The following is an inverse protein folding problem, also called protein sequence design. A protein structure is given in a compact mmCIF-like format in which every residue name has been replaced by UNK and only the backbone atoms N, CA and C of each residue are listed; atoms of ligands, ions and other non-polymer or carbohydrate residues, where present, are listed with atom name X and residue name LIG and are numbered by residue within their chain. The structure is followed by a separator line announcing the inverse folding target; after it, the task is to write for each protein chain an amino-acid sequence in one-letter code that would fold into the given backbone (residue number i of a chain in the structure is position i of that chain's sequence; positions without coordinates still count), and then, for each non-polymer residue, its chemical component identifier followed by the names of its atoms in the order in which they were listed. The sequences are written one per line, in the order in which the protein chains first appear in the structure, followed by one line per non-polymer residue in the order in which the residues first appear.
data_IF_946860906543
#
_entry.id   IF_946860906543
#
_cell.length_a   1.000
_cell.length_b   1.000
_cell.length_c   1.000
_cell.angle_alpha   90.00
_cell.angle_beta   90.00
_cell.angle_gamma   90.00
#
_symmetry.space_group_name_H-M   'P 1'
#
loop_
_entity.id
_entity.type
_entity.pdbx_description
1 polymer ?
#
# COMPACT_ATOMS: atom_id res chain seq x y z
N UNK A 1 10.01 -7.35 -8.09
CA UNK A 1 10.71 -7.18 -7.11
C UNK A 1 11.45 -5.76 -6.81
N UNK A 2 11.69 -5.36 -5.78
CA UNK A 2 12.07 -3.86 -5.15
C UNK A 2 12.45 -3.88 -3.75
N UNK A 3 13.53 -3.15 -3.45
CA UNK A 3 14.31 -3.38 -2.44
C UNK A 3 14.22 -1.71 -1.78
N UNK A 4 14.40 -1.23 -1.01
CA UNK A 4 14.22 0.37 -0.65
C UNK A 4 15.00 0.26 0.71
N UNK A 5 15.95 1.68 0.91
CA UNK A 5 16.30 2.06 1.82
C UNK A 5 15.79 3.40 2.44
N UNK A 6 15.21 3.76 3.46
CA UNK A 6 15.00 5.10 3.61
C UNK A 6 14.81 5.62 4.86
N UNK A 7 15.09 6.88 4.62
CA UNK A 7 15.73 7.64 6.01
C UNK A 7 17.27 7.70 6.30
N UNK A 8 17.85 7.22 5.44
CA UNK A 8 19.34 7.65 4.93
C UNK A 8 19.69 8.95 5.12
N UNK A 9 19.55 9.81 6.31
CA UNK A 9 20.03 11.65 5.86
C UNK A 9 20.64 11.42 7.29
N UNK A 10 21.45 12.99 7.22
CA UNK A 10 21.84 13.53 8.71
C UNK A 10 21.07 13.81 9.77
N UNK A 11 21.44 13.66 10.86
CA UNK A 11 20.90 13.64 12.39
C UNK A 11 20.92 15.51 12.39
N UNK A 12 19.19 16.01 12.42
CA UNK A 12 19.50 17.55 12.49
C UNK A 12 19.17 17.44 14.15
N UNK A 13 20.02 18.03 15.26
CA UNK A 13 19.61 18.26 15.88
C UNK A 13 18.27 19.06 16.55
N UNK A 14 17.43 18.50 17.42
CA UNK A 14 16.60 19.01 17.63
C UNK A 14 17.10 20.01 19.14
N UNK A 15 17.79 20.97 19.14
CA UNK A 15 18.32 21.76 20.04
C UNK A 15 19.29 21.30 21.13
N UNK A 16 19.80 20.04 21.57
CA UNK A 16 21.11 19.14 22.43
C UNK A 16 20.53 18.04 22.06
N UNK A 17 19.59 17.21 21.28
CA UNK A 17 19.83 15.85 20.95
C UNK A 17 19.58 15.32 20.09
N UNK A 18 20.46 14.48 19.48
CA UNK A 18 19.87 13.87 17.98
C UNK A 18 18.51 13.24 18.13
N UNK A 19 17.46 13.45 17.68
CA UNK A 19 16.51 12.55 17.17
C UNK A 19 17.41 11.38 16.33
N UNK A 20 17.39 9.99 16.34
CA UNK A 20 18.19 9.38 15.25
C UNK A 20 16.76 9.47 14.13
N UNK A 21 16.76 9.28 13.29
CA UNK A 21 16.12 8.78 11.82
C UNK A 21 15.40 7.32 11.89
N UNK A 22 13.83 6.75 12.55
CA UNK A 22 14.12 5.50 11.97
C UNK A 22 14.32 4.58 10.57
N UNK A 23 15.40 4.47 10.47
CA UNK A 23 16.21 3.53 8.93
C UNK A 23 15.37 1.96 8.79
N UNK A 24 13.99 2.45 7.39
CA UNK A 24 13.69 1.35 7.37
C UNK A 24 14.01 1.02 6.33
N UNK A 25 13.81 -0.60 6.67
CA UNK A 25 14.67 -1.45 4.98
C UNK A 25 13.05 -1.65 4.67
N UNK A 26 13.05 -2.23 3.69
CA UNK A 26 11.94 -1.99 2.81
C UNK A 26 12.23 -3.61 1.48
N UNK A 27 11.82 -4.53 1.50
CA UNK A 27 11.48 -5.28 0.60
C UNK A 27 10.26 -5.75 -0.35
N UNK A 28 9.75 -5.53 -1.40
CA UNK A 28 8.42 -5.97 -1.58
C UNK A 28 8.77 -6.96 -3.01
N UNK A 29 7.70 -7.50 -2.95
CA UNK A 29 7.67 -8.85 -4.48
C UNK A 29 6.24 -8.23 -5.04
N UNK A 30 6.07 -7.80 -6.38
CA UNK A 30 4.79 -7.55 -6.85
C UNK A 30 4.86 -8.40 -8.34
N UNK A 31 3.78 -9.06 -8.42
CA UNK A 31 3.43 -10.19 -9.76
C UNK A 31 1.73 -9.67 -10.13
N UNK A 32 2.19 -9.32 -11.17
CA UNK A 32 0.46 -9.05 -12.68
C UNK A 32 0.41 -10.62 -13.09
N UNK A 33 -0.56 -10.91 -12.25
CA UNK A 33 -0.88 -11.64 -12.94
C UNK A 33 -1.88 -11.56 -14.19
N UNK A 34 -1.30 -12.01 -15.35
CA UNK A 34 -2.34 -11.73 -16.15
C UNK A 34 -2.74 -13.22 -16.59
N UNK A 35 -4.12 -13.84 -16.29
CA UNK A 35 -4.89 -14.25 -17.84
C UNK A 35 -5.12 -14.18 -19.06
N UNK A 36 -4.75 -14.00 -19.79
CA UNK A 36 -4.43 -15.44 -20.51
C UNK A 36 -5.38 -15.00 -22.00
N UNK A 37 -4.93 -15.25 -23.51
CA UNK A 37 -5.47 -15.20 -24.42
C UNK A 37 -7.21 -15.99 -24.52
N UNK A 38 -8.18 -15.01 -24.41
CA UNK A 38 -9.56 -15.61 -25.04
C UNK A 38 -9.41 -16.13 -26.61
N UNK A 39 -10.09 -17.70 -26.77
CA UNK A 39 -9.48 -17.99 -27.68
C UNK A 39 -10.28 -17.29 -29.67
N UNK A 40 -11.11 -16.27 -28.68
CA UNK A 40 -11.77 -15.72 -29.98
C UNK A 40 -11.71 -14.14 -30.10
N UNK A 41 -10.08 -13.61 -30.17
CA UNK A 41 -9.79 -12.55 -30.91
C UNK A 41 -10.02 -11.06 -30.30
N UNK A 42 -10.41 -11.32 -28.61
CA UNK A 42 -10.86 -9.83 -27.95
C UNK A 42 -9.79 -10.02 -27.08
N UNK A 43 -8.80 -9.12 -26.57
CA UNK A 43 -8.02 -9.07 -25.16
C UNK A 43 -9.65 -8.23 -24.13
N UNK A 44 -9.28 -9.26 -23.49
CA UNK A 44 -10.66 -9.13 -21.84
C UNK A 44 -9.03 -8.68 -20.94
N UNK A 45 -9.47 -7.27 -21.35
CA UNK A 45 -8.22 -6.05 -20.42
C UNK A 45 -8.60 -6.41 -19.17
N UNK A 46 -8.87 -7.41 -18.20
CA UNK A 46 -8.64 -7.46 -17.19
C UNK A 46 -6.95 -7.96 -16.51
N UNK A 47 -6.86 -6.69 -15.33
CA UNK A 47 -5.01 -6.58 -14.87
C UNK A 47 -5.49 -6.99 -13.61
N UNK A 48 -5.26 -8.31 -13.32
CA UNK A 48 -4.73 -8.31 -11.85
C UNK A 48 -3.43 -8.44 -11.03
N UNK A 49 -3.36 -7.62 -10.27
CA UNK A 49 -1.72 -7.00 -9.78
C UNK A 49 -1.63 -8.13 -8.21
N UNK A 50 -0.97 -8.84 -7.93
CA UNK A 50 -0.21 -9.03 -5.92
C UNK A 50 0.55 -8.59 -6.00
N UNK A 51 0.46 -7.87 -4.81
CA UNK A 51 1.86 -7.93 -4.42
C UNK A 51 2.01 -8.11 -2.93
N UNK A 52 3.23 -8.04 -2.12
CA UNK A 52 3.67 -8.29 -0.76
C UNK A 52 4.93 -7.67 -0.24
N UNK A 53 4.59 -6.96 0.44
CA UNK A 53 5.81 -6.13 1.40
C UNK A 53 5.93 -6.47 2.50
N UNK A 54 7.45 -6.14 2.92
CA UNK A 54 8.11 -6.57 3.99
C UNK A 54 8.92 -5.17 4.63
N UNK A 55 8.44 -4.64 5.47
CA UNK A 55 9.27 -3.26 6.01
C UNK A 55 9.59 -3.98 7.65
N UNK A 56 10.98 -3.63 7.98
CA UNK A 56 11.71 -3.87 8.89
C UNK A 56 12.02 -2.44 9.73
N UNK A 57 11.62 -1.91 10.37
CA UNK A 57 12.24 -0.57 10.86
C UNK A 57 13.87 -1.34 12.60
N UNK A 58 15.01 -0.66 11.79
CA UNK A 58 16.17 -1.45 12.49
C UNK A 58 16.19 -0.26 14.02
N UNK A 59 15.88 1.03 14.16
CA UNK A 59 15.96 1.45 15.38
C UNK A 59 14.71 0.71 16.49
N UNK A 60 13.73 0.32 16.20
CA UNK A 60 11.95 0.09 16.98
C UNK A 60 12.41 -1.71 16.70
N UNK A 61 13.38 -2.13 16.52
CA UNK A 61 13.05 -3.54 16.24
C UNK A 61 11.29 -3.82 15.80
N UNK A 62 10.70 -3.08 14.75
CA UNK A 62 9.31 -3.21 14.73
C UNK A 62 9.44 -3.85 13.26
N UNK A 63 8.68 -4.84 13.16
CA UNK A 63 8.37 -5.47 11.74
C UNK A 63 7.31 -5.21 10.96
N UNK A 64 6.81 -5.22 10.10
CA UNK A 64 5.53 -4.95 9.29
C UNK A 64 5.49 -5.76 8.19
N UNK A 65 4.30 -6.63 7.94
CA UNK A 65 4.35 -7.46 6.31
C UNK A 65 3.32 -6.81 5.95
N UNK A 66 3.13 -6.71 4.80
CA UNK A 66 1.69 -6.13 3.85
C UNK A 66 1.30 -7.27 3.07
N UNK A 67 -0.15 -7.42 1.99
CA UNK A 67 -0.06 -7.87 1.21
C UNK A 67 -1.21 -7.36 0.74
N UNK A 68 -1.86 -7.44 -0.85
CA UNK A 68 -2.49 -6.31 -1.22
C UNK A 68 -2.60 -7.02 -2.32
N UNK A 69 -3.90 -6.72 -3.20
CA UNK A 69 -4.32 -7.18 -4.21
C UNK A 69 -5.13 -6.14 -5.27
N UNK A 70 -4.11 -6.12 -6.46
CA UNK A 70 -5.24 -4.59 -7.08
C UNK A 70 -6.17 -5.91 -8.40
N UNK A 71 -7.09 -4.90 -8.67
CA UNK A 71 -8.06 -5.86 -9.89
C UNK A 71 -8.33 -4.41 -10.59
N UNK A 72 -8.28 -4.25 -11.74
CA UNK A 72 -8.69 -3.35 -12.95
C UNK A 72 -9.76 -4.64 -13.54
N UNK A 73 -11.08 -3.75 -13.56
CA UNK A 73 -12.15 -4.34 -14.14
C UNK A 73 -12.34 -3.66 -15.76
N UNK A 74 -11.73 -2.40 -15.77
CA UNK A 74 -11.87 -1.61 -16.73
C UNK A 74 -10.64 -0.43 -16.83
N UNK A 75 -10.01 -0.14 -18.31
CA UNK A 75 -9.24 0.94 -17.65
C UNK A 75 -9.17 2.27 -16.99
N UNK A 76 -10.86 2.32 -16.73
CA UNK A 76 -11.65 3.54 -15.95
C UNK A 76 -11.82 2.90 -14.21
N UNK A 77 -11.74 1.43 -13.93
CA UNK A 77 -12.32 1.53 -12.27
C UNK A 77 -11.02 0.37 -12.16
N UNK A 78 -10.23 0.81 -10.87
CA UNK A 78 -9.63 -0.19 -9.96
C UNK A 78 -10.54 -0.32 -8.68
N UNK A 79 -10.08 -1.74 -8.40
CA UNK A 79 -10.19 -2.44 -6.78
C UNK A 79 -9.41 -2.87 -6.64
N UNK A 80 -8.82 -2.28 -4.86
CA UNK A 80 -7.86 -2.62 -4.00
C UNK A 80 -8.22 -3.07 -2.81
N UNK A 81 -7.58 -3.79 -2.58
CA UNK A 81 -8.15 -4.56 -1.15
C UNK A 81 -6.40 -4.64 -0.86
N UNK A 82 -5.88 -4.66 0.60
CA UNK A 82 -4.67 -5.15 0.85
C UNK A 82 -5.26 -5.32 2.52
N UNK A 83 -4.04 -5.86 3.15
CA UNK A 83 -3.96 -6.39 4.82
C UNK A 83 -2.56 -6.24 5.33
N UNK A 84 -2.57 -5.39 6.11
CA UNK A 84 -0.92 -4.86 6.65
C UNK A 84 -1.33 -5.33 8.10
N UNK A 85 0.17 -6.09 8.35
CA UNK A 85 0.36 -6.60 9.84
C UNK A 85 1.58 -5.83 9.94
N UNK A 86 1.19 -5.23 11.56
CA UNK A 86 2.63 -4.56 12.25
C UNK A 86 2.66 -5.33 13.20
N UNK A 87 3.79 -5.60 13.66
CA UNK A 87 3.67 -6.12 15.12
C UNK A 87 3.96 -5.54 16.24
N UNK A 88 3.39 -4.39 15.98
CA UNK A 88 3.87 -3.58 17.22
C UNK A 88 2.40 -2.51 17.61
N UNK A 89 1.45 -2.72 16.23
CA UNK A 89 0.11 -1.83 16.08
C UNK A 89 -0.76 -3.26 16.47
N UNK A 90 -0.73 -4.19 15.56
CA UNK A 90 -1.58 -5.25 15.83
C UNK A 90 -1.83 -6.16 17.35
N UNK A 91 -0.65 -6.12 18.00
CA UNK A 91 -1.07 -6.30 19.33
C UNK A 91 -1.92 -5.49 20.21
N UNK A 92 -2.02 -4.54 19.94
CA UNK A 92 -2.74 -3.55 20.56
C UNK A 92 -3.95 -3.41 20.02
N UNK A 93 -4.26 -2.87 18.66
CA UNK A 93 -5.75 -2.53 18.01
C UNK A 93 -6.45 -3.29 17.11
N UNK A 94 -5.91 -4.61 17.25
CA UNK A 94 -6.74 -6.02 17.00
C UNK A 94 -6.23 -6.34 15.27
N UNK A 95 -6.25 -7.53 15.21
CA UNK A 95 -5.97 -8.19 14.19
C UNK A 95 -6.84 -7.36 12.68
N UNK A 96 -8.15 -7.03 12.87
CA UNK A 96 -8.98 -6.29 12.21
C UNK A 96 -8.36 -5.02 11.38
N UNK A 97 -7.23 -4.39 12.51
CA UNK A 97 -7.06 -2.92 12.03
C UNK A 97 -5.69 -2.95 10.94
N UNK A 98 -5.69 -4.15 10.46
CA UNK A 98 -4.52 -4.09 9.42
C UNK A 98 -5.48 -3.90 7.50
N UNK A 99 -6.63 -4.45 7.99
CA UNK A 99 -7.27 -4.39 6.53
C UNK A 99 -7.61 -3.29 5.78
N UNK A 100 -7.59 -3.51 4.35
CA UNK A 100 -8.02 -1.71 3.85
C UNK A 100 -8.56 -2.03 2.36
N UNK A 101 -9.67 -1.37 1.68
CA UNK A 101 -10.31 -1.45 1.05
C UNK A 101 -10.04 -0.15 -0.26
N UNK A 102 -10.04 0.04 -1.24
CA UNK A 102 -10.52 0.98 -1.65
C UNK A 102 -10.96 1.11 -3.44
N UNK A 103 -11.32 1.78 -3.78
CA UNK A 103 -11.80 1.78 -5.48
C UNK A 103 -11.33 2.89 -6.09
N UNK A 104 -10.56 3.21 -6.81
CA UNK A 104 -10.39 4.00 -8.00
C UNK A 104 -11.17 4.25 -9.35
N UNK A 105 -11.20 5.59 -9.61
CA UNK A 105 -11.63 5.99 -10.99
C UNK A 105 -10.96 6.67 -11.68
N UNK A 106 -10.72 6.53 -13.01
CA UNK A 106 -9.78 7.32 -13.68
C UNK A 106 -10.05 7.44 -15.04
N UNK A 107 -10.50 8.84 -15.10
CA UNK A 107 -11.45 9.30 -16.50
C UNK A 107 -10.37 10.96 -16.91
N UNK A 108 -9.76 10.24 -18.11
CA UNK A 108 -8.70 11.02 -18.91
C UNK A 108 -7.68 11.41 -17.69
N UNK A 109 -7.33 12.75 -17.63
CA UNK A 109 -6.39 13.23 -17.24
C UNK A 109 -7.08 13.59 -15.44
N UNK A 110 -7.82 13.21 -15.29
CA UNK A 110 -8.57 13.02 -13.60
C UNK A 110 -8.48 12.11 -13.19
N UNK A 111 -8.19 11.55 -11.76
CA UNK A 111 -7.96 10.31 -11.22
C UNK A 111 -8.67 10.70 -9.89
N UNK A 112 -9.65 9.81 -9.25
CA UNK A 112 -9.98 9.78 -8.00
C UNK A 112 -9.71 8.65 -7.69
N UNK A 113 -9.36 9.01 -6.05
CA UNK A 113 -9.06 7.13 -5.54
C UNK A 113 -9.83 7.32 -4.05
N UNK A 114 -10.76 6.20 -3.54
CA UNK A 114 -11.86 6.70 -2.52
C UNK A 114 -10.84 5.17 -2.12
N UNK A 115 -10.52 5.26 -0.04
CA UNK A 115 -10.01 3.98 0.21
C UNK A 115 -10.26 4.40 2.09
N UNK A 116 -10.61 2.91 2.21
CA UNK A 116 -11.32 2.70 3.52
C UNK A 116 -10.37 2.24 4.57
N UNK A 117 -9.64 2.54 5.36
CA UNK A 117 -9.06 2.47 6.27
C UNK A 117 -9.44 2.22 7.85
N UNK A 118 -9.82 0.83 8.21
CA UNK A 118 -10.24 0.81 9.83
C UNK A 118 -9.07 0.79 10.69
N UNK A 119 -8.53 1.86 11.30
CA UNK A 119 -7.77 1.91 12.54
C UNK A 119 -8.21 1.42 13.47
N UNK A 120 -8.89 0.31 14.24
CA UNK A 120 -9.31 -1.00 14.95
C UNK A 120 -10.45 0.07 15.97
N UNK A 121 -9.74 0.33 17.08
CA UNK A 121 -10.60 1.36 18.31
C UNK A 121 -10.32 2.54 18.08
N UNK A 122 -9.70 3.01 16.66
CA UNK A 122 -10.03 4.38 16.12
C UNK A 122 -10.66 4.49 14.93
N UNK A 123 -11.97 3.77 14.93
CA UNK A 123 -12.78 3.40 13.86
C UNK A 123 -12.44 3.36 12.44
N UNK A 124 -12.83 3.85 11.17
CA UNK A 124 -13.03 3.86 10.07
C UNK A 124 -12.79 5.05 9.93
N UNK A 125 -11.11 5.38 9.12
CA UNK A 125 -11.20 6.42 8.30
C UNK A 125 -10.69 6.70 6.79
N UNK A 126 -11.86 7.59 6.20
CA UNK A 126 -12.25 7.55 4.61
C UNK A 126 -11.23 8.37 4.27
N UNK A 127 -10.54 8.14 3.16
CA UNK A 127 -9.37 8.59 2.39
C UNK A 127 -9.88 8.99 1.08
N UNK A 128 -10.02 10.32 0.75
CA UNK A 128 -10.49 10.49 -0.25
C UNK A 128 -9.08 11.12 -0.99
N UNK A 129 -8.66 10.79 -2.43
CA UNK A 129 -7.17 11.56 -2.96
C UNK A 129 -7.83 12.06 -4.13
N UNK A 130 -7.49 13.19 -4.76
CA UNK A 130 -7.72 13.39 -6.32
C UNK A 130 -6.68 13.75 -6.60
N UNK A 131 -6.37 13.49 -8.50
CA UNK A 131 -5.23 13.58 -8.90
C UNK A 131 -5.16 13.83 -10.60
N UNK A 132 -4.52 15.01 -10.70
CA UNK A 132 -4.53 15.99 -12.03
C UNK A 132 -3.49 15.58 -12.61
N UNK A 133 -3.64 15.22 -13.77
CA UNK A 133 -2.13 14.76 -14.67
C UNK A 133 -2.66 15.79 -16.26
N UNK A 134 -1.26 16.78 -16.43
CA UNK A 134 -1.79 17.44 -17.33
C UNK A 134 -0.39 17.36 -18.62
#
# INVERSE_FOLDING_TARGET
MGLALQNMGYEAPFILEASVLPINLKVGISNRCLPDKSEQGKPCSYKLILAADLNYSILDSIWAVGAGVEYWVHPVLAIRAGYKYNSAINNTLGALAGLTCGVGFKIGILGIDYALVPYGDLGYTHRISLIAKF
#
